data_IF_586550686518
#
_entry.id   IF_586550686518
#
_cell.length_a   1.000
_cell.length_b   1.000
_cell.length_c   1.000
_cell.angle_alpha   90.00
_cell.angle_beta   90.00
_cell.angle_gamma   90.00
#
_symmetry.space_group_name_H-M   'P 1'
#
loop_
_entity.id
_entity.type
_entity.pdbx_description
1 polymer ?
#
# COMPACT_ATOMS: atom_id res chain seq x y z
N UNK A 1 19.50 10.88 -8.59
CA UNK A 1 19.32 12.52 -8.41
C UNK A 1 19.56 12.72 -7.45
N UNK A 2 19.33 13.86 -6.75
CA UNK A 2 19.22 14.62 -5.39
C UNK A 2 18.53 14.80 -4.94
N UNK A 3 17.82 13.73 -3.74
CA UNK A 3 16.44 14.33 -3.54
C UNK A 3 16.11 15.69 -3.34
N UNK A 4 15.05 15.80 -3.05
CA UNK A 4 14.10 17.54 -2.52
C UNK A 4 14.69 18.13 -1.51
N UNK A 5 15.05 17.57 -0.46
CA UNK A 5 15.12 17.47 0.71
C UNK A 5 16.52 17.58 1.35
N UNK A 6 17.36 16.78 -0.02
CA UNK A 6 19.20 17.17 0.50
C UNK A 6 19.64 17.82 -0.73
N UNK A 7 20.85 18.86 -0.23
CA UNK A 7 21.09 19.24 -1.33
C UNK A 7 22.72 19.21 -0.91
N UNK A 8 23.77 19.43 -1.89
CA UNK A 8 25.20 19.62 -1.87
C UNK A 8 25.70 20.95 -2.80
N UNK A 9 26.30 21.75 -1.80
CA UNK A 9 27.12 23.42 -2.28
C UNK A 9 27.74 23.59 -2.16
N UNK A 10 28.49 23.99 -3.51
CA UNK A 10 29.77 24.51 -3.52
C UNK A 10 29.99 25.22 -3.14
N UNK A 11 31.51 25.67 -2.23
CA UNK A 11 31.93 27.42 -1.77
C UNK A 11 33.39 27.13 -2.39
N UNK A 12 33.43 27.89 -2.33
CA UNK A 12 34.96 27.98 -3.83
C UNK A 12 35.02 27.20 -4.88
N UNK A 13 36.14 26.65 -4.79
CA UNK A 13 36.45 24.88 -5.85
C UNK A 13 36.68 23.96 -5.14
N UNK A 14 37.06 24.02 -3.88
CA UNK A 14 37.28 22.65 -3.34
C UNK A 14 36.17 22.05 -2.33
N UNK A 15 35.22 22.90 -1.68
CA UNK A 15 34.87 22.99 -0.29
C UNK A 15 32.95 22.77 -0.83
N UNK A 16 32.47 20.91 -0.62
CA UNK A 16 31.23 20.95 -0.65
C UNK A 16 30.73 20.76 0.73
N UNK A 17 29.65 21.73 0.76
CA UNK A 17 28.89 21.12 2.58
C UNK A 17 27.54 20.36 2.06
N UNK A 18 27.13 19.56 2.46
CA UNK A 18 26.01 19.08 2.37
C UNK A 18 24.68 19.60 3.56
N UNK A 19 23.83 19.85 2.62
CA UNK A 19 22.21 20.76 3.83
C UNK A 19 21.33 19.80 3.50
N UNK A 20 20.60 19.46 4.05
CA UNK A 20 18.96 19.16 4.10
C UNK A 20 18.19 20.29 4.53
N UNK A 21 16.58 20.14 4.03
CA UNK A 21 15.97 20.80 4.42
C UNK A 21 14.67 19.81 5.42
N UNK A 22 14.32 20.33 6.23
CA UNK A 22 13.06 19.45 7.01
C UNK A 22 11.79 18.99 5.94
N UNK A 23 11.58 19.35 4.41
CA UNK A 23 10.30 19.71 3.80
C UNK A 23 11.06 20.00 2.33
N UNK A 24 10.35 18.77 1.45
CA UNK A 24 10.73 18.92 0.33
C UNK A 24 10.63 20.03 -0.66
N UNK A 25 11.81 21.24 -1.22
CA UNK A 25 11.87 22.20 -1.72
C UNK A 25 12.37 22.36 -3.50
N UNK A 26 12.30 23.13 -4.44
CA UNK A 26 12.75 22.69 -5.34
C UNK A 26 13.94 23.21 -5.62
N UNK A 27 14.80 22.41 -6.04
CA UNK A 27 16.47 22.71 -6.56
C UNK A 27 16.62 23.75 -6.91
N UNK A 28 15.73 24.24 -8.10
CA UNK A 28 16.28 25.28 -9.06
C UNK A 28 15.98 26.82 -8.66
N UNK A 29 14.94 26.58 -7.73
CA UNK A 29 14.27 27.87 -6.77
C UNK A 29 15.53 28.32 -5.39
N UNK A 30 15.81 27.07 -4.88
CA UNK A 30 17.00 27.52 -3.71
C UNK A 30 17.84 29.07 -4.21
N UNK A 31 17.62 29.72 -2.96
CA UNK A 31 18.80 30.89 -3.51
C UNK A 31 19.36 30.93 -2.03
N UNK A 32 21.06 31.16 -2.14
CA UNK A 32 21.74 31.05 -1.14
C UNK A 32 21.87 32.62 -0.98
N UNK A 33 21.82 33.02 0.52
CA UNK A 33 22.09 34.39 1.47
C UNK A 33 23.41 34.17 1.50
N UNK A 34 24.23 35.25 1.85
CA UNK A 34 25.84 35.14 2.44
C UNK A 34 26.01 36.25 3.22
N UNK A 35 26.29 36.41 4.57
CA UNK A 35 26.72 37.52 5.39
C UNK A 35 28.02 37.54 5.92
N UNK A 36 28.96 38.10 5.25
CA UNK A 36 29.84 38.31 5.51
C UNK A 36 30.24 38.76 7.35
N UNK A 37 29.51 39.54 8.01
CA UNK A 37 29.99 40.09 8.79
C UNK A 37 29.32 39.26 10.22
N UNK A 38 28.26 38.32 9.67
CA UNK A 38 27.88 37.11 10.96
C UNK A 38 28.91 35.25 10.35
N UNK A 39 28.94 35.30 9.60
CA UNK A 39 29.69 34.42 9.17
C UNK A 39 29.31 33.41 8.26
N UNK A 40 27.75 33.80 8.07
CA UNK A 40 26.22 33.36 7.76
C UNK A 40 26.39 32.85 6.07
N UNK A 41 25.74 31.40 6.18
CA UNK A 41 25.40 31.30 4.65
C UNK A 41 23.70 30.71 4.71
N UNK A 42 22.91 31.35 4.22
CA UNK A 42 21.71 31.12 4.93
C UNK A 42 20.67 30.13 3.24
N UNK A 43 20.46 29.41 3.05
CA UNK A 43 19.06 28.40 2.54
C UNK A 43 17.99 28.93 2.29
N UNK A 44 17.10 29.56 1.13
CA UNK A 44 15.98 29.38 1.24
C UNK A 44 14.98 29.09 0.26
N UNK A 45 14.10 28.48 -0.23
CA UNK A 45 13.37 28.01 -1.42
C UNK A 45 11.88 27.65 -0.61
N UNK A 46 10.84 27.84 -2.04
CA UNK A 46 9.73 27.26 -1.64
C UNK A 46 9.56 25.89 -1.00
N UNK A 47 8.73 25.61 -0.17
CA UNK A 47 8.21 24.21 -0.15
C UNK A 47 7.63 24.17 -1.27
N UNK A 48 7.91 22.62 -1.99
CA UNK A 48 7.14 21.94 -2.95
C UNK A 48 5.84 21.44 -2.90
N UNK A 49 5.23 21.88 -4.29
CA UNK A 49 3.62 20.98 -3.78
C UNK A 49 3.61 20.22 -4.52
N UNK A 50 2.06 19.23 -3.98
CA UNK A 50 2.02 18.05 -4.27
C UNK A 50 2.10 17.18 -5.88
N UNK A 51 2.22 18.19 -6.12
CA UNK A 51 2.13 18.67 -8.29
C UNK A 51 3.48 18.07 -8.45
N UNK A 52 4.01 19.23 -7.84
CA UNK A 52 5.95 19.02 -8.00
C UNK A 52 6.55 18.13 -7.43
N UNK A 53 5.61 16.81 -6.31
CA UNK A 53 6.17 15.85 -6.32
C UNK A 53 5.90 14.62 -6.92
N UNK A 54 5.04 14.57 -7.92
CA UNK A 54 4.82 13.87 -8.69
C UNK A 54 5.68 12.56 -9.46
N UNK A 55 7.13 13.28 -9.53
CA UNK A 55 8.44 12.47 -10.16
C UNK A 55 9.07 11.90 -8.20
N UNK A 56 8.92 12.54 -6.90
CA UNK A 56 8.85 12.09 -6.42
C UNK A 56 8.61 11.15 -5.68
N UNK A 57 7.70 10.15 -5.91
CA UNK A 57 6.92 8.93 -5.55
C UNK A 57 7.33 8.67 -4.28
N UNK A 58 8.24 8.35 -3.84
CA UNK A 58 9.58 7.81 -2.78
C UNK A 58 8.78 8.00 -1.52
N UNK A 59 8.68 9.36 -1.26
CA UNK A 59 7.93 10.03 -0.48
C UNK A 59 6.84 10.07 0.41
N UNK A 60 5.89 9.14 -0.66
CA UNK A 60 5.02 8.71 0.06
C UNK A 60 5.45 7.56 1.37
N UNK A 61 6.70 7.35 1.55
CA UNK A 61 7.25 6.50 2.98
C UNK A 61 8.43 7.25 3.44
N UNK A 62 8.89 8.61 3.79
CA UNK A 62 9.78 9.28 3.78
C UNK A 62 10.54 8.77 5.37
N UNK A 63 12.10 8.19 5.29
CA UNK A 63 12.20 7.32 6.70
C UNK A 63 13.83 8.53 6.72
N UNK A 64 13.82 9.26 7.51
CA UNK A 64 14.90 9.96 8.33
C UNK A 64 16.22 8.90 8.83
N UNK A 65 16.90 9.36 8.81
CA UNK A 65 18.57 8.22 9.24
C UNK A 65 18.49 9.43 10.60
N UNK A 66 18.38 8.80 11.47
CA UNK A 66 18.70 10.02 13.01
C UNK A 66 19.79 9.68 13.70
N UNK A 67 20.07 9.86 15.03
CA UNK A 67 21.27 9.73 15.92
C UNK A 67 21.72 8.55 15.67
N UNK A 68 22.98 7.86 15.80
CA UNK A 68 23.77 6.74 15.51
C UNK A 68 22.73 5.69 14.40
N UNK A 69 22.28 5.99 13.24
CA UNK A 69 22.17 5.83 12.34
C UNK A 69 20.66 5.36 12.80
N UNK A 70 20.44 5.55 13.41
CA UNK A 70 19.02 4.54 13.43
C UNK A 70 18.11 5.10 12.86
N UNK A 71 17.16 4.67 11.66
CA UNK A 71 16.09 4.95 10.66
C UNK A 71 14.60 4.87 11.51
N UNK A 72 14.25 6.40 10.99
CA UNK A 72 13.06 6.89 11.73
C UNK A 72 12.03 7.26 10.76
N UNK A 73 11.13 6.54 10.40
CA UNK A 73 9.69 6.79 9.45
C UNK A 73 8.92 8.48 9.79
N UNK A 74 8.80 9.04 9.21
CA UNK A 74 8.66 10.55 9.34
C UNK A 74 6.95 10.37 9.37
N UNK A 75 6.64 9.75 8.20
CA UNK A 75 4.80 9.48 8.48
C UNK A 75 4.34 8.41 9.08
N UNK A 76 5.30 7.33 9.88
CA UNK A 76 4.63 6.17 10.11
C UNK A 76 4.58 5.78 11.84
N UNK A 77 4.05 5.95 12.24
CA UNK A 77 3.98 6.11 13.78
C UNK A 77 3.68 4.71 14.25
N UNK A 78 4.91 4.91 14.95
CA UNK A 78 5.37 3.34 15.59
C UNK A 78 4.00 2.36 16.02
N UNK A 79 4.25 0.84 15.74
CA UNK A 79 3.06 0.19 15.84
C UNK A 79 3.43 -1.28 16.99
N UNK A 80 3.54 -1.63 17.90
CA UNK A 80 3.25 -2.82 18.52
C UNK A 80 2.74 -3.65 17.68
N UNK A 81 2.35 -4.65 16.90
CA UNK A 81 2.08 -5.39 16.18
C UNK A 81 1.29 -6.27 17.12
N UNK A 82 2.06 -6.84 18.09
CA UNK A 82 1.60 -8.10 18.76
C UNK A 82 0.66 -7.59 19.89
N UNK A 83 0.32 -6.21 20.04
CA UNK A 83 -0.52 -5.76 20.93
C UNK A 83 -2.21 -5.32 20.02
N UNK A 84 -2.23 -5.62 19.21
CA UNK A 84 -3.08 -5.54 17.98
C UNK A 84 -4.06 -6.75 18.04
N UNK A 85 -5.41 -6.58 18.22
CA UNK A 85 -6.48 -7.77 17.95
C UNK A 85 -6.22 -8.15 16.66
N UNK A 86 -6.15 -9.50 16.26
CA UNK A 86 -6.02 -9.70 15.05
C UNK A 86 -7.66 -10.34 14.25
N UNK A 87 -7.94 -9.59 13.27
CA UNK A 87 -9.08 -9.76 12.50
C UNK A 87 -9.64 -11.15 12.08
N UNK A 88 -10.74 -11.70 12.65
CA UNK A 88 -10.95 -12.90 12.01
C UNK A 88 -11.27 -12.69 10.30
N UNK A 89 -10.42 -13.41 9.67
CA UNK A 89 -10.98 -13.74 7.98
C UNK A 89 -11.54 -14.92 7.74
N UNK A 90 -12.19 -15.95 8.48
CA UNK A 90 -12.83 -16.71 8.47
C UNK A 90 -13.88 -16.65 7.00
N UNK A 91 -14.30 -17.45 6.21
CA UNK A 91 -15.57 -17.72 5.40
C UNK A 91 -17.18 -17.17 6.43
N UNK A 92 -17.35 -17.69 7.86
CA UNK A 92 -18.09 -17.47 8.47
C UNK A 92 -18.26 -15.66 8.08
N UNK A 93 -17.26 -15.03 8.75
CA UNK A 93 -17.27 -13.58 9.06
C UNK A 93 -17.03 -12.50 7.99
N UNK A 94 -16.68 -13.40 6.17
CA UNK A 94 -16.60 -12.49 5.12
C UNK A 94 -17.92 -11.59 4.92
N UNK A 95 -19.13 -11.91 5.34
CA UNK A 95 -20.09 -11.19 5.16
C UNK A 95 -19.99 -9.77 6.19
N UNK A 96 -19.24 -10.02 7.77
CA UNK A 96 -19.34 -8.75 8.17
C UNK A 96 -18.21 -7.82 7.73
N UNK A 97 -17.22 -8.63 6.97
CA UNK A 97 -15.54 -8.05 6.75
C UNK A 97 -16.07 -6.87 5.85
N UNK A 98 -17.28 -6.96 5.03
CA UNK A 98 -17.23 -5.95 4.13
C UNK A 98 -17.06 -4.86 4.22
N UNK A 99 -17.05 -4.32 5.41
CA UNK A 99 -16.34 -2.58 5.36
C UNK A 99 -14.92 -2.90 5.58
N UNK A 100 -14.42 -3.46 5.33
CA UNK A 100 -12.87 -3.64 4.86
C UNK A 100 -12.67 -3.30 3.55
N UNK A 101 -13.54 -3.66 2.43
CA UNK A 101 -13.27 -3.70 1.02
C UNK A 101 -14.07 -2.18 1.03
N UNK A 102 -14.71 -1.31 1.76
CA UNK A 102 -15.32 0.28 1.64
C UNK A 102 -13.96 0.97 1.98
N UNK A 103 -12.94 0.22 3.11
CA UNK A 103 -12.19 1.01 3.80
C UNK A 103 -10.90 0.91 2.83
N UNK A 104 -10.70 0.00 2.22
CA UNK A 104 -9.44 0.11 1.32
C UNK A 104 -10.03 0.47 -0.07
N UNK A 105 -10.66 0.82 -0.24
CA UNK A 105 -11.46 1.78 -1.47
C UNK A 105 -11.20 3.43 -1.32
N UNK A 106 -11.58 3.52 -0.06
CA UNK A 106 -10.62 4.76 0.15
C UNK A 106 -9.42 5.03 0.38
N UNK A 107 -8.59 4.34 -0.32
CA UNK A 107 -7.11 4.67 -0.09
C UNK A 107 -6.66 5.46 -1.46
N UNK A 108 -7.60 5.50 -3.00
CA UNK A 108 -8.26 5.76 -4.02
C UNK A 108 -9.15 6.97 -3.93
N UNK A 109 -8.04 8.69 -4.41
CA UNK A 109 -8.80 10.00 -4.58
C UNK A 109 -10.05 9.84 -5.60
N UNK A 110 -10.63 11.12 -5.81
CA UNK A 110 -11.45 11.37 -7.02
C UNK A 110 -10.66 10.99 -8.04
N UNK A 111 -9.02 11.64 -8.77
CA UNK A 111 -8.44 11.56 -9.43
C UNK A 111 -8.37 10.08 -9.81
N UNK A 112 -7.62 10.03 -8.83
CA UNK A 112 -7.51 7.76 -9.42
C UNK A 112 -8.41 7.17 -9.37
N UNK A 113 -9.71 7.44 -8.65
CA UNK A 113 -10.98 6.43 -8.83
C UNK A 113 -11.21 6.81 -10.76
N UNK A 114 -11.45 7.59 -10.53
CA UNK A 114 -11.87 8.02 -12.35
C UNK A 114 -10.52 7.08 -13.18
N UNK A 115 -9.52 7.10 -12.92
CA UNK A 115 -8.37 6.18 -13.47
C UNK A 115 -8.69 4.86 -13.35
N UNK A 116 -8.96 4.29 -12.26
CA UNK A 116 -9.60 3.14 -11.63
C UNK A 116 -10.91 2.82 -11.97
N UNK A 117 -11.48 3.30 -12.88
CA UNK A 117 -12.87 3.30 -13.50
C UNK A 117 -12.27 3.42 -15.18
N UNK A 118 -11.96 4.28 -15.95
CA UNK A 118 -11.21 4.23 -17.01
C UNK A 118 -10.44 2.85 -17.44
N UNK A 119 -9.75 2.88 -16.79
CA UNK A 119 -8.88 1.50 -16.93
C UNK A 119 -9.67 0.35 -17.15
N UNK A 120 -10.54 0.05 -16.24
CA UNK A 120 -11.37 -1.19 -16.17
C UNK A 120 -12.58 -1.25 -17.56
N UNK A 121 -13.04 0.29 -17.76
CA UNK A 121 -13.76 0.58 -18.98
C UNK A 121 -13.10 -0.09 -20.37
N UNK A 122 -11.61 0.57 -19.97
CA UNK A 122 -10.80 -0.31 -21.58
C UNK A 122 -10.20 -1.81 -21.97
N UNK A 123 -10.71 -2.10 -20.73
CA UNK A 123 -10.54 -3.87 -20.12
C UNK A 123 -11.92 -4.68 -20.69
N UNK A 124 -12.91 -3.81 -20.60
CA UNK A 124 -14.25 -4.40 -20.93
C UNK A 124 -14.27 -4.01 -22.52
N UNK A 125 -14.19 -2.73 -23.49
CA UNK A 125 -14.37 -2.46 -24.43
C UNK A 125 -13.26 -1.87 -24.77
N UNK A 126 -12.39 -2.20 -25.42
CA UNK A 126 -11.33 -1.26 -25.92
C UNK A 126 -11.33 -0.50 -27.32
N UNK A 127 -10.87 0.72 -26.49
CA UNK A 127 -10.81 1.72 -27.52
C UNK A 127 -10.08 1.33 -29.09
N UNK A 128 -10.59 1.46 -30.24
CA UNK A 128 -9.79 0.78 -31.56
C UNK A 128 -10.01 2.00 -32.30
N UNK A 129 -9.07 3.76 -32.97
CA UNK A 129 -7.07 2.96 -32.16
C UNK A 129 -8.01 3.58 -30.64
N UNK A 130 -6.37 2.94 -29.93
CA UNK A 130 -6.14 3.05 -28.44
C UNK A 130 -5.56 4.91 -28.65
N UNK A 131 -6.53 5.12 -27.46
CA UNK A 131 -5.76 7.08 -27.96
C UNK A 131 -4.66 6.84 -27.12
N UNK A 132 -3.66 7.79 -27.88
CA UNK A 132 -2.08 7.42 -27.41
C UNK A 132 -2.35 8.42 -26.24
N UNK A 133 -3.18 9.04 -25.23
CA UNK A 133 -3.09 9.74 -24.25
C UNK A 133 -3.78 8.84 -23.39
N UNK A 134 -4.12 7.77 -22.99
CA UNK A 134 -4.46 7.06 -22.33
C UNK A 134 -3.79 6.95 -21.05
N UNK A 135 -4.29 7.62 -20.22
CA UNK A 135 -3.59 7.74 -18.67
C UNK A 135 -3.26 6.48 -18.12
N UNK A 136 -1.69 6.40 -17.98
CA UNK A 136 -1.21 5.55 -17.33
C UNK A 136 -1.04 5.85 -15.57
N UNK A 137 -1.53 4.52 -14.75
CA UNK A 137 -1.43 4.72 -13.16
C UNK A 137 -0.42 5.62 -12.67
N UNK A 138 -0.29 6.00 -12.32
CA UNK A 138 0.93 6.64 -11.16
C UNK A 138 1.67 5.74 -10.52
N UNK A 139 3.12 6.21 -10.08
CA UNK A 139 3.90 4.86 -8.97
C UNK A 139 3.45 4.84 -8.00
N UNK A 140 2.45 5.73 -7.14
CA UNK A 140 1.50 5.94 -6.69
C UNK A 140 0.49 5.28 -6.21
N UNK A 141 0.08 5.50 -7.73
CA UNK A 141 -1.80 4.34 -7.75
C UNK A 141 -1.49 3.17 -7.82
N UNK A 142 -0.19 2.70 -8.98
CA UNK A 142 -0.01 1.47 -9.02
C UNK A 142 0.17 0.56 -7.45
N UNK A 143 1.30 1.39 -6.59
CA UNK A 143 1.23 1.04 -5.36
C UNK A 143 0.12 0.74 -4.55
N UNK A 144 -1.13 1.67 -4.40
CA UNK A 144 -1.82 1.78 -3.98
C UNK A 144 -3.10 0.50 -4.32
N UNK A 145 -2.78 0.06 -5.96
CA UNK A 145 -3.73 -1.40 -6.31
C UNK A 145 -3.13 -2.40 -5.64
N UNK A 146 -1.56 -2.76 -5.40
CA UNK A 146 -0.93 -3.65 -4.86
C UNK A 146 -1.52 -3.82 -3.51
N UNK A 147 -1.64 -2.61 -2.77
CA UNK A 147 -2.09 -2.36 -1.66
C UNK A 147 -4.32 -2.70 -1.93
N UNK A 148 -4.51 -2.52 -2.54
CA UNK A 148 -6.11 -2.50 -3.11
C UNK A 148 -5.93 -4.43 -3.17
N UNK A 149 -5.33 -4.87 -3.96
CA UNK A 149 -5.07 -6.18 -3.61
C UNK A 149 -4.67 -7.38 -2.71
N UNK A 150 -3.89 -6.55 -1.99
CA UNK A 150 -3.19 -7.43 -0.30
C UNK A 150 -4.03 -7.87 0.32
N UNK A 151 -4.70 -6.47 0.78
CA UNK A 151 -5.70 -6.27 1.57
C UNK A 151 -7.36 -7.25 1.41
N UNK A 152 -7.23 -7.56 0.28
CA UNK A 152 -8.60 -7.88 -0.41
C UNK A 152 -8.40 -9.75 -0.97
N UNK A 153 -7.23 -10.04 -0.95
CA UNK A 153 -7.02 -11.35 -0.48
C UNK A 153 -6.71 -12.19 0.16
N UNK A 154 -5.88 -11.05 1.31
CA UNK A 154 -5.21 -11.60 2.62
C UNK A 154 -6.33 -11.55 3.80
N UNK A 155 -8.14 -11.29 3.51
CA UNK A 155 -9.05 -11.34 3.89
C UNK A 155 -10.26 -12.02 3.71
N UNK A 156 -9.65 -13.07 2.49
CA UNK A 156 -10.40 -13.50 1.70
C UNK A 156 -11.36 -13.37 0.96
N UNK A 157 -11.69 -11.81 0.79
CA UNK A 157 -12.87 -11.08 0.07
C UNK A 157 -13.18 -11.09 -1.11
N UNK A 158 -11.52 -10.86 -1.63
CA UNK A 158 -12.09 -11.30 -3.22
C UNK A 158 -10.98 -12.59 -3.85
N UNK A 159 -11.53 -13.35 -4.43
CA UNK A 159 -10.77 -14.48 -4.62
C UNK A 159 -10.91 -15.55 -3.23
N UNK A 160 -10.19 -16.76 -3.45
CA UNK A 160 -9.36 -17.19 -2.41
C UNK A 160 -8.53 -16.42 -1.21
N UNK A 161 -8.35 -17.29 -0.09
CA UNK A 161 -7.67 -16.25 1.18
C UNK A 161 -6.31 -16.98 1.02
N UNK A 162 -5.82 -16.32 0.88
CA UNK A 162 -3.97 -16.66 0.88
C UNK A 162 -2.59 -15.45 1.41
N UNK A 163 -2.02 -15.64 2.42
CA UNK A 163 -1.15 -14.42 2.96
C UNK A 163 0.00 -14.65 1.84
N UNK A 164 0.18 -15.13 0.63
CA UNK A 164 1.39 -15.32 0.16
C UNK A 164 1.61 -14.89 -1.21
N UNK A 165 2.35 -13.34 -1.38
CA UNK A 165 2.04 -12.51 -2.56
C UNK A 165 3.82 -12.31 -3.38
N UNK A 166 4.15 -12.37 -4.51
CA UNK A 166 5.11 -11.83 -5.42
C UNK A 166 4.91 -10.87 -5.95
N UNK A 167 5.89 -9.80 -5.52
CA UNK A 167 5.83 -8.73 -6.45
C UNK A 167 7.09 -8.97 -7.46
N UNK A 168 6.33 -9.13 -8.75
CA UNK A 168 7.19 -9.59 -10.03
C UNK A 168 7.20 -8.56 -10.80
N UNK A 169 8.46 -8.20 -11.73
CA UNK A 169 9.18 -7.26 -12.58
C UNK A 169 8.59 -8.66 -14.27
N UNK A 170 7.48 -8.60 -14.93
CA UNK A 170 7.50 -9.47 -15.71
C UNK A 170 8.07 -8.28 -17.19
N UNK A 171 7.43 -6.91 -17.28
CA UNK A 171 8.31 -6.68 -18.25
C UNK A 171 9.40 -6.33 -18.82
N UNK A 172 10.41 -7.07 -17.64
CA UNK A 172 11.71 -6.65 -17.91
C UNK A 172 12.57 -8.34 -18.08
N UNK A 173 11.52 -9.11 -17.63
CA UNK A 173 12.03 -10.51 -17.68
C UNK A 173 12.62 -11.40 -16.70
N UNK A 174 12.48 -10.34 -15.47
CA UNK A 174 13.10 -10.12 -13.92
C UNK A 174 12.55 -11.41 -13.07
N UNK A 175 11.06 -11.51 -13.36
CA UNK A 175 10.23 -12.25 -12.42
C UNK A 175 10.18 -11.94 -10.76
N UNK A 176 9.82 -12.60 -10.43
CA UNK A 176 9.49 -11.80 -8.68
C UNK A 176 10.77 -11.72 -8.18
N UNK A 177 10.65 -10.59 -7.47
CA UNK A 177 11.73 -9.40 -6.85
C UNK A 177 11.42 -9.45 -5.30
N UNK A 178 10.43 -9.92 -4.59
CA UNK A 178 10.04 -9.54 -3.59
C UNK A 178 8.91 -10.50 -3.20
N UNK A 179 8.84 -10.96 -2.28
CA UNK A 179 7.86 -11.79 -1.29
C UNK A 179 7.53 -11.51 -0.27
N UNK A 180 6.26 -11.33 -0.11
CA UNK A 180 5.53 -10.79 0.85
C UNK A 180 4.93 -12.12 1.84
N UNK A 181 4.83 -12.13 3.23
CA UNK A 181 4.08 -13.25 3.71
C UNK A 181 2.88 -12.47 4.63
N UNK A 182 1.96 -12.55 4.72
CA UNK A 182 0.83 -11.73 5.28
C UNK A 182 0.70 -12.88 6.56
N UNK A 183 0.97 -12.72 7.94
CA UNK A 183 0.67 -13.75 8.83
C UNK A 183 -1.75 -13.09 9.33
N UNK A 184 -1.60 -12.19 9.65
CA UNK A 184 -2.86 -11.79 10.30
C UNK A 184 -2.70 -10.25 9.49
N UNK A 185 -4.69 -9.85 9.43
CA UNK A 185 -4.96 -8.53 9.61
C UNK A 185 -4.86 -8.21 10.96
N UNK A 186 -4.16 -7.29 11.51
CA UNK A 186 -4.44 -6.55 12.68
C UNK A 186 -5.65 -5.42 12.59
N UNK A 187 -6.70 -5.05 13.54
CA UNK A 187 -6.90 -3.83 13.99
C UNK A 187 -6.21 -2.97 14.55
N UNK A 188 -5.97 -1.77 13.67
CA UNK A 188 -5.20 -0.72 14.29
C UNK A 188 -6.14 0.30 14.72
N UNK A 189 -6.97 0.16 15.93
CA UNK A 189 -7.95 1.04 16.71
C UNK A 189 -7.37 2.66 17.00
N UNK A 190 -6.13 2.62 16.92
CA UNK A 190 -5.92 4.25 17.11
C UNK A 190 -5.90 5.07 15.82
N UNK A 191 -5.61 4.49 14.46
CA UNK A 191 -5.95 5.17 13.34
C UNK A 191 -7.12 5.11 13.02
N UNK A 192 -7.93 4.22 13.23
CA UNK A 192 -8.93 3.56 12.55
C UNK A 192 -9.44 2.70 11.79
N UNK A 193 -7.64 2.03 11.49
CA UNK A 193 -7.88 1.19 10.48
C UNK A 193 -7.08 -0.10 10.64
N UNK A 194 -6.70 -1.21 9.74
CA UNK A 194 -6.10 -2.04 9.81
C UNK A 194 -4.76 -1.93 9.24
N UNK A 195 -4.09 -2.83 9.34
CA UNK A 195 -2.28 -3.18 9.27
C UNK A 195 -2.31 -4.76 8.98
N UNK A 196 -1.54 -4.59 8.21
CA UNK A 196 -1.36 -6.39 8.01
C UNK A 196 0.46 -6.83 8.46
N UNK A 197 0.20 -7.96 9.78
CA UNK A 197 1.54 -8.03 10.11
C UNK A 197 2.28 -9.25 9.36
N UNK A 198 3.01 -8.83 8.48
CA UNK A 198 3.45 -9.36 7.11
C UNK A 198 4.72 -9.57 7.68
N UNK A 199 5.76 -10.57 6.91
CA UNK A 199 7.49 -10.90 7.12
C UNK A 199 7.60 -10.32 5.48
N UNK A 200 8.38 -9.18 5.05
CA UNK A 200 9.19 -9.02 3.94
C UNK A 200 10.30 -9.92 3.26
N UNK A 201 10.69 -10.42 2.41
CA UNK A 201 12.00 -11.15 1.98
C UNK A 201 12.68 -10.73 0.29
N UNK A 202 13.28 -10.15 0.57
CA UNK A 202 13.59 -9.31 -1.02
C UNK A 202 14.45 -10.69 -1.71
N UNK A 203 13.92 -10.74 -2.64
CA UNK A 203 15.15 -11.89 -3.53
C UNK A 203 16.15 -11.41 -4.42
N UNK A 204 17.58 -11.09 -3.64
CA UNK A 204 18.77 -10.54 -3.87
C UNK A 204 19.81 -11.64 -5.12
N UNK A 205 20.39 -10.98 -5.86
CA UNK A 205 21.32 -11.99 -6.69
C UNK A 205 22.22 -12.81 -5.65
N UNK A 206 22.75 -12.10 -4.84
CA UNK A 206 23.43 -13.22 -4.17
C UNK A 206 22.79 -14.31 -3.61
N UNK A 207 21.60 -13.91 -3.35
CA UNK A 207 20.91 -14.50 -2.18
C UNK A 207 20.24 -16.04 -3.49
N UNK A 208 19.93 -15.45 -4.22
CA UNK A 208 19.65 -16.69 -5.55
C UNK A 208 20.80 -17.67 -5.90
N UNK A 209 22.01 -16.71 -6.19
CA UNK A 209 23.69 -17.68 -6.54
C UNK A 209 23.75 -18.64 -5.54
N UNK A 210 23.28 -18.54 -4.28
CA UNK A 210 23.50 -18.86 -3.10
C UNK A 210 23.09 -20.09 -2.98
N UNK A 211 21.87 -20.17 -3.52
CA UNK A 211 21.21 -21.46 -3.70
C UNK A 211 20.55 -21.86 -2.17
N UNK A 212 20.46 -21.05 -1.20
CA UNK A 212 20.00 -21.50 0.41
C UNK A 212 18.55 -21.16 0.61
N UNK A 213 18.12 -20.53 -0.72
CA UNK A 213 16.08 -20.86 -0.98
C UNK A 213 15.59 -21.46 -1.86
N UNK A 214 16.61 -22.47 -2.59
CA UNK A 214 16.18 -23.14 -3.70
C UNK A 214 15.03 -24.43 -3.53
N UNK A 215 15.18 -25.06 -2.01
CA UNK A 215 13.98 -26.13 -1.92
C UNK A 215 12.72 -24.95 -1.27
N UNK A 216 13.16 -23.83 -0.79
CA UNK A 216 11.95 -23.24 -0.16
C UNK A 216 11.17 -22.49 -1.25
N UNK A 217 11.69 -21.86 -2.29
CA UNK A 217 11.20 -21.87 -3.74
C UNK A 217 10.69 -22.90 -4.61
N UNK A 218 10.88 -23.83 -4.36
CA UNK A 218 10.20 -25.08 -5.02
C UNK A 218 9.36 -25.23 -4.53
N UNK A 219 8.98 -25.19 -3.10
CA UNK A 219 7.61 -25.43 -2.36
C UNK A 219 6.95 -24.41 -2.74
N UNK A 220 7.12 -23.21 -2.83
CA UNK A 220 6.48 -22.18 -3.34
C UNK A 220 5.37 -22.19 -4.40
N UNK A 221 6.52 -22.90 -5.54
CA UNK A 221 5.66 -23.20 -6.99
C UNK A 221 4.14 -24.38 -6.54
N UNK A 222 3.92 -24.80 -5.78
CA UNK A 222 2.79 -25.71 -5.81
C UNK A 222 1.77 -25.11 -4.84
N UNK A 223 1.81 -24.03 -4.44
CA UNK A 223 1.00 -22.92 -3.98
C UNK A 223 0.04 -22.08 -4.45
N UNK A 224 -0.83 -21.29 -3.46
CA UNK A 224 -1.48 -20.46 -4.22
C UNK A 224 -0.85 -18.95 -3.65
N UNK A 225 0.21 -18.50 -4.75
CA UNK A 225 -0.03 -17.68 -4.45
C UNK A 225 -0.37 -16.22 -5.50
N UNK A 226 -0.31 -14.91 -5.14
CA UNK A 226 -0.94 -13.83 -5.26
C UNK A 226 0.69 -13.26 -6.23
N UNK A 227 0.84 -13.46 -7.29
CA UNK A 227 1.51 -12.38 -8.36
C UNK A 227 0.88 -11.52 -8.45
N UNK A 228 1.61 -10.19 -7.82
CA UNK A 228 1.30 -9.17 -8.59
C UNK A 228 2.16 -8.68 -9.23
N UNK A 229 1.96 -8.37 -10.50
CA UNK A 229 3.11 -7.80 -11.74
C UNK A 229 3.11 -6.34 -11.64
N UNK A 230 4.41 -6.01 -11.25
CA UNK A 230 4.70 -4.56 -11.02
C UNK A 230 6.23 -3.50 -12.02
N UNK A 231 5.64 -2.24 -12.16
CA UNK A 231 6.08 -1.89 -13.30
C UNK A 231 8.01 -1.71 -12.38
N UNK A 232 9.09 -0.85 -13.28
CA UNK A 232 9.69 -0.94 -12.38
C UNK A 232 9.68 0.54 -11.54
N UNK A 233 8.83 1.41 -11.39
CA UNK A 233 8.57 2.71 -10.82
C UNK A 233 7.82 2.19 -9.53
N UNK A 234 7.03 1.47 -9.78
CA UNK A 234 5.98 0.51 -8.34
C UNK A 234 7.17 0.16 -7.74
N UNK A 235 7.89 -0.72 -8.54
CA UNK A 235 9.23 -1.71 -7.74
C UNK A 235 9.55 -0.68 -6.78
N UNK A 236 10.57 0.70 -7.13
CA UNK A 236 11.24 1.34 -6.66
C UNK A 236 10.53 2.02 -5.41
N UNK A 237 8.96 2.05 -5.42
CA UNK A 237 8.45 2.60 -4.68
C UNK A 237 8.84 1.82 -3.49
N UNK A 238 8.21 0.30 -3.52
CA UNK A 238 7.78 -0.83 -2.85
C UNK A 238 9.29 -1.01 -2.22
N UNK A 239 10.32 -0.62 -2.74
CA UNK A 239 12.21 -0.85 -2.38
C UNK A 239 11.65 0.66 -1.04
N UNK A 240 11.43 1.64 -1.38
CA UNK A 240 11.24 2.73 0.24
C UNK A 240 10.18 2.44 0.86
N UNK A 241 9.46 1.91 0.68
CA UNK A 241 8.21 1.13 1.39
C UNK A 241 8.31 0.45 2.29
N UNK A 242 8.94 -0.70 2.23
CA UNK A 242 9.10 -1.95 2.70
C UNK A 242 10.16 -1.67 4.27
N UNK A 243 11.32 -0.58 4.37
CA UNK A 243 12.20 -0.20 5.25
C UNK A 243 11.11 0.73 6.10
N UNK A 244 10.36 1.39 5.96
CA UNK A 244 9.40 2.08 6.05
C UNK A 244 8.62 1.43 7.16
N UNK A 245 7.90 0.22 6.50
CA UNK A 245 7.38 -0.51 7.10
C UNK A 245 7.58 -1.58 8.53
N UNK A 246 8.87 -1.98 8.35
CA UNK A 246 9.48 -2.89 9.01
C UNK A 246 9.95 -2.04 10.43
N UNK A 247 10.48 -0.69 10.09
CA UNK A 247 10.94 0.39 11.26
C UNK A 247 9.53 0.75 12.13
N UNK A 248 8.74 0.93 11.34
CA UNK A 248 7.35 1.26 12.00
C UNK A 248 6.89 0.00 13.11
N UNK A 249 7.46 -0.79 12.60
CA UNK A 249 6.82 -2.06 13.67
C UNK A 249 8.18 -2.54 14.44
N UNK A 250 9.05 -2.25 14.16
CA UNK A 250 10.46 -2.67 14.87
C UNK A 250 10.74 -2.99 16.16
N UNK A 251 10.51 -4.35 16.98
CA UNK A 251 11.23 -4.44 18.39
C UNK A 251 12.28 -4.89 18.77
N UNK A 252 13.36 -5.04 17.65
CA UNK A 252 14.58 -5.05 17.62
C UNK A 252 15.40 -3.78 17.92
N UNK A 253 16.54 -3.95 17.95
CA UNK A 253 17.68 -3.14 17.78
C UNK A 253 18.75 -3.09 17.17
N UNK A 254 19.17 -1.96 16.10
CA UNK A 254 19.93 -1.53 14.97
C UNK A 254 21.41 -1.90 15.83
N UNK A 255 22.79 -3.46 15.49
CA UNK A 255 23.83 -3.26 16.20
C UNK A 255 25.00 -1.78 15.33
N UNK A 256 24.89 -0.83 15.84
CA UNK A 256 25.71 0.08 15.83
C UNK A 256 27.19 -0.09 15.37
N UNK A 257 27.10 -1.77 15.58
CA UNK A 257 28.64 -1.50 14.85
C UNK A 257 28.50 -2.37 13.41
N UNK A 258 27.20 -3.18 13.17
CA UNK A 258 26.94 -3.68 11.86
C UNK A 258 25.76 -3.34 11.16
N UNK A 259 25.38 -2.16 11.86
CA UNK A 259 24.17 -1.94 10.86
C UNK A 259 24.30 -1.12 9.93
N UNK A 260 23.77 -1.53 8.59
CA UNK A 260 24.01 -0.93 7.35
C UNK A 260 23.34 0.26 6.74
N UNK A 261 22.69 1.04 7.69
CA UNK A 261 22.89 2.41 7.80
C UNK A 261 23.59 2.85 8.59
N UNK A 262 24.48 2.49 9.16
CA UNK A 262 25.52 2.29 9.94
C UNK A 262 26.81 3.16 9.26
N UNK A 263 26.76 2.79 7.96
CA UNK A 263 28.08 2.81 7.15
C UNK A 263 27.90 3.85 6.17
N UNK A 264 29.23 4.67 6.00
CA UNK A 264 29.66 6.07 5.08
C UNK A 264 28.86 6.50 3.90
N UNK A 265 27.85 7.33 4.19
CA UNK A 265 26.97 7.42 2.68
C UNK A 265 25.57 6.66 2.42
N UNK A 266 25.45 5.24 3.34
CA UNK A 266 24.20 4.99 3.65
C UNK A 266 23.16 5.79 3.60
N UNK A 267 22.41 4.99 3.08
CA UNK A 267 20.41 6.14 3.09
C UNK A 267 19.72 4.91 3.26
N UNK A 268 18.34 5.13 3.19
CA UNK A 268 16.87 4.24 3.59
C UNK A 268 16.18 4.44 2.30
N UNK A 269 16.02 3.32 1.51
CA UNK A 269 17.04 2.22 1.60
C UNK A 269 17.93 2.40 1.37
N UNK A 270 18.74 1.48 1.38
CA UNK A 270 20.51 1.14 1.07
C UNK A 270 20.60 1.34 -0.55
N UNK A 271 19.81 0.93 -1.31
CA UNK A 271 19.81 1.24 -2.43
C UNK A 271 18.03 0.77 -3.35
N UNK A 272 17.96 1.46 -4.14
CA UNK A 272 17.02 1.49 -5.22
C UNK A 272 17.01 0.60 -6.23
N UNK A 273 18.57 -0.17 -6.50
CA UNK A 273 18.78 -1.13 -7.41
C UNK A 273 18.28 -1.99 -7.43
N UNK A 274 17.79 -3.19 -8.75
CA UNK A 274 16.97 -4.31 -8.40
C UNK A 274 17.81 -5.13 -8.00
N UNK A 275 17.50 -6.65 -7.78
CA UNK A 275 18.34 -7.54 -7.36
C UNK A 275 19.36 -7.08 -6.28
N UNK A 276 19.30 -6.26 -5.77
CA UNK A 276 20.08 -6.14 -4.98
C UNK A 276 19.61 -5.82 -3.19
N UNK A 277 20.64 -5.81 -2.36
CA UNK A 277 20.10 -5.49 -1.00
C UNK A 277 19.41 -4.32 -0.26
N UNK A 278 18.07 -3.60 -0.21
CA UNK A 278 18.10 -2.40 -0.06
C UNK A 278 17.62 -2.27 1.55
N UNK A 279 17.35 -3.33 2.01
CA UNK A 279 16.64 -3.38 3.84
C UNK A 279 18.28 -3.25 4.21
N UNK A 280 18.32 -2.60 5.85
CA UNK A 280 19.66 -3.59 6.65
C UNK A 280 19.08 -4.98 7.11
N UNK A 281 20.72 -5.41 7.46
CA UNK A 281 20.86 -6.67 7.56
C UNK A 281 20.28 -7.01 9.18
N UNK A 282 19.98 -5.72 9.91
CA UNK A 282 19.84 -5.68 11.40
C UNK A 282 18.33 -6.20 11.73
N UNK A 283 17.59 -5.88 10.87
CA UNK A 283 16.00 -7.38 10.37
C UNK A 283 15.99 -8.17 10.49
N UNK A 284 17.12 -9.25 10.04
CA UNK A 284 17.03 -10.10 9.08
C UNK A 284 16.82 -11.28 10.08
N UNK A 285 15.99 -12.12 10.23
CA UNK A 285 15.34 -13.06 10.85
C UNK A 285 15.06 -12.60 12.28
N UNK A 286 14.26 -11.70 12.01
CA UNK A 286 13.68 -10.56 13.36
C UNK A 286 12.44 -11.37 13.29
N UNK A 287 11.90 -12.39 13.09
CA UNK A 287 10.45 -12.74 12.89
C UNK A 287 9.74 -13.40 13.80
N UNK A 288 8.58 -13.26 14.65
CA UNK A 288 8.62 -14.40 15.60
C UNK A 288 8.15 -16.25 14.99
N UNK A 289 8.10 -16.53 16.05
CA UNK A 289 8.07 -18.18 15.98
C UNK A 289 6.59 -18.08 15.59
N UNK A 290 6.63 -19.61 14.58
CA UNK A 290 5.49 -19.76 13.93
C UNK A 290 4.73 -18.84 13.15
N UNK A 291 5.95 -18.01 12.34
CA UNK A 291 4.78 -17.00 11.83
C UNK A 291 4.37 -17.24 10.59
N UNK A 292 4.75 -18.14 9.64
CA UNK A 292 4.59 -19.05 8.31
C UNK A 292 4.34 -20.00 8.64
N UNK A 293 3.90 -21.41 8.24
CA UNK A 293 3.65 -22.54 8.48
C UNK A 293 3.58 -23.12 7.19
N UNK A 294 5.17 -23.07 6.60
CA UNK A 294 5.34 -23.66 5.20
C UNK A 294 7.09 -24.58 5.66
N UNK A 295 7.25 -25.73 5.31
CA UNK A 295 8.33 -26.69 4.65
C UNK A 295 9.45 -25.43 4.80
N UNK A 296 10.89 -25.58 4.93
CA UNK A 296 11.84 -24.23 5.09
C UNK A 296 11.38 -22.74 5.52
N UNK A 297 10.62 -22.60 5.73
CA UNK A 297 10.05 -21.22 6.59
C UNK A 297 11.41 -21.18 7.67
N UNK A 298 10.92 -21.80 8.61
CA UNK A 298 11.50 -22.08 10.11
C UNK A 298 13.06 -22.12 9.77
N UNK A 299 14.59 -21.16 9.85
CA UNK A 299 15.38 -21.38 9.73
C UNK A 299 16.34 -22.03 8.45
N UNK A 300 15.27 -21.40 7.51
CA UNK A 300 16.08 -20.98 5.93
C UNK A 300 15.40 -19.86 5.74
N UNK A 301 13.93 -19.89 5.05
CA UNK A 301 13.49 -18.39 4.46
C UNK A 301 13.34 -17.54 5.47
N UNK A 302 12.99 -17.85 6.94
CA UNK A 302 13.08 -16.81 7.77
C UNK A 302 14.27 -15.67 8.03
N UNK A 303 15.34 -16.58 7.57
CA UNK A 303 16.62 -15.82 8.12
C UNK A 303 16.43 -14.48 7.15
N UNK A 304 16.14 -14.58 6.16
CA UNK A 304 16.24 -13.68 5.31
C UNK A 304 15.15 -12.68 5.10
N UNK A 305 14.39 -13.11 5.77
CA UNK A 305 12.56 -12.07 6.25
C UNK A 305 12.45 -11.33 6.77
N UNK A 306 12.36 -10.27 6.97
CA UNK A 306 11.86 -8.74 7.92
C UNK A 306 11.11 -8.53 8.33
N UNK A 307 10.34 -8.64 9.53
CA UNK A 307 9.13 -7.83 9.92
C UNK A 307 8.25 -6.98 9.30
N UNK A 308 7.27 -6.29 8.97
CA UNK A 308 6.56 -5.85 8.51
C UNK A 308 5.30 -4.75 9.03
N UNK A 309 4.97 -4.03 9.57
CA UNK A 309 3.48 -3.12 9.54
C UNK A 309 2.66 -2.64 8.15
N UNK A 310 2.47 -3.38 7.10
CA UNK A 310 1.92 -2.78 5.45
C UNK A 310 0.60 -2.58 6.30
N UNK A 311 0.22 -0.96 5.76
CA UNK A 311 -1.20 -0.33 6.08
C UNK A 311 -1.52 -0.07 4.50
N UNK A 312 -3.16 0.58 4.77
CA UNK A 312 -3.70 0.96 3.51
C UNK A 312 -3.26 2.70 2.97
N UNK A 313 -3.01 3.29 2.00
CA UNK A 313 -2.13 3.95 1.71
C UNK A 313 -3.56 5.20 1.46
N UNK A 314 -3.83 5.69 2.09
CA UNK A 314 -5.10 6.85 2.20
C UNK A 314 -4.35 8.36 1.60
N UNK A 315 -5.50 8.84 0.42
CA UNK A 315 -5.58 9.77 -0.15
C UNK A 315 -5.57 11.29 0.83
N UNK A 316 -4.59 12.14 0.74
CA UNK A 316 -4.59 13.38 2.03
C UNK A 316 -5.70 14.75 1.71
N UNK A 317 -6.66 14.80 2.14
CA UNK A 317 -8.06 15.65 1.95
C UNK A 317 -7.75 17.27 2.19
N UNK A 318 -6.06 17.10 2.61
CA UNK A 318 -5.42 18.72 2.04
C UNK A 318 -4.80 19.27 1.16
N UNK A 319 -5.05 17.93 -0.05
CA UNK A 319 -4.52 18.01 -1.38
C UNK A 319 -4.95 17.16 -2.31
N UNK A 320 -6.16 16.61 -2.29
CA UNK A 320 -6.57 15.43 -3.05
C UNK A 320 -8.15 15.54 -2.68
N UNK A 321 -9.25 15.34 -3.40
CA UNK A 321 -10.15 15.29 -3.71
C UNK A 321 -11.09 13.96 -3.06
N UNK A 322 -11.47 13.67 -1.75
CA UNK A 322 -11.27 12.27 -1.43
C UNK A 322 -13.61 11.75 -1.34
N UNK A 323 -14.05 12.68 -1.56
CA UNK A 323 -15.78 12.73 -1.36
C UNK A 323 -16.01 13.46 -2.48
N UNK A 324 -16.91 12.50 -3.28
CA UNK A 324 -17.68 13.47 -4.40
C UNK A 324 -18.85 14.06 -4.22
N UNK A 325 -18.83 15.27 -3.41
CA UNK A 325 -19.18 16.69 -3.16
C UNK A 325 -20.81 16.42 -4.42
N UNK A 326 -20.51 16.51 -5.11
CA UNK A 326 -21.75 17.51 -6.04
C UNK A 326 -22.12 15.98 -6.47
N UNK A 327 -22.03 14.46 -6.61
CA UNK A 327 -22.63 12.95 -6.87
C UNK A 327 -23.25 12.92 -6.03
N UNK A 328 -22.78 13.19 -4.58
CA UNK A 328 -23.30 13.06 -2.77
C UNK A 328 -24.85 14.20 -2.88
N UNK A 329 -24.60 15.30 -3.94
CA UNK A 329 -25.54 16.47 -3.71
C UNK A 329 -26.60 15.99 -5.14
N UNK A 330 -26.49 15.07 -5.89
CA UNK A 330 -26.98 14.93 -7.08
C UNK A 330 -27.77 13.74 -6.51
N UNK A 331 -26.89 12.60 -5.44
CA UNK A 331 -28.15 11.52 -4.81
C UNK A 331 -29.02 11.78 -3.60
N UNK A 332 -29.01 13.17 -2.95
CA UNK A 332 -30.12 13.74 -2.48
C UNK A 332 -29.03 14.05 -0.98
N UNK A 333 -28.10 14.13 -1.09
CA UNK A 333 -26.90 14.51 0.10
C UNK A 333 -27.03 13.02 0.84
N UNK A 334 -26.70 13.28 2.24
CA UNK A 334 -26.74 12.41 3.30
C UNK A 334 -27.50 11.27 3.54
N UNK A 335 -29.01 12.28 3.20
CA UNK A 335 -30.52 11.77 3.26
C UNK A 335 -30.58 10.85 2.14
N UNK A 336 -29.83 11.15 1.06
CA UNK A 336 -30.11 10.51 -0.26
C UNK A 336 -29.04 9.20 -0.06
N UNK A 337 -28.16 8.96 0.48
CA UNK A 337 -27.68 7.90 0.79
C UNK A 337 -28.12 6.77 2.42
N UNK A 338 -28.77 7.60 3.13
CA UNK A 338 -29.12 6.78 4.42
C UNK A 338 -31.06 6.22 3.93
N UNK A 339 -31.22 7.07 2.95
CA UNK A 339 -32.60 6.43 2.45
C UNK A 339 -32.66 4.95 1.59
N UNK A 340 -33.84 3.99 1.99
CA UNK A 340 -33.93 2.46 2.09
C UNK A 340 -33.37 2.18 0.02
N UNK A 341 -32.66 1.52 -0.65
CA UNK A 341 -32.41 1.16 -2.09
C UNK A 341 -33.14 0.07 -2.02
N UNK A 342 -33.49 0.16 -3.25
CA UNK A 342 -33.58 -1.63 -3.82
C UNK A 342 -32.34 -1.77 -4.64
N UNK A 343 -32.38 -2.93 -4.16
CA UNK A 343 -30.33 -3.61 -4.37
C UNK A 343 -30.29 -4.21 -6.11
N UNK A 344 -31.31 -4.07 -6.59
CA UNK A 344 -31.21 -4.11 -8.41
C UNK A 344 -31.37 -2.46 -9.18
N UNK A 345 -31.72 -1.79 -8.82
CA UNK A 345 -32.41 -0.50 -9.69
C UNK A 345 -31.97 0.82 -8.96
N UNK A 346 -31.48 0.84 -7.39
CA UNK A 346 -31.43 2.04 -6.54
C UNK A 346 -32.77 2.88 -5.92
N UNK A 347 -33.74 2.38 -6.49
CA UNK A 347 -35.24 3.03 -6.61
C UNK A 347 -35.78 3.19 -5.15
N UNK A 348 -35.84 4.53 -4.19
CA UNK A 348 -35.80 4.70 -2.94
C UNK A 348 -37.33 4.36 -2.42
N UNK A 349 -38.35 3.37 -3.63
CA UNK A 349 -39.82 3.11 -3.04
C UNK A 349 -40.46 2.05 -3.79
N UNK A 350 -41.30 1.61 -3.66
CA UNK A 350 -41.65 0.31 -4.23
C UNK A 350 -42.32 0.56 -5.37
N UNK A 351 -43.15 -0.44 -6.01
CA UNK A 351 -43.77 -0.52 -7.33
C UNK A 351 -45.27 0.44 -6.68
N UNK A 352 -45.75 1.34 -7.73
CA UNK A 352 -46.58 2.35 -6.70
C UNK A 352 -46.05 3.27 -6.44
N UNK A 353 -45.20 3.36 -5.39
CA UNK A 353 -44.68 4.67 -4.38
C UNK A 353 -44.63 3.93 -3.19
N UNK A 354 -44.89 2.34 -2.76
CA UNK A 354 -45.29 1.72 -1.45
C UNK A 354 -43.96 1.75 -0.91
N UNK A 355 -43.67 1.04 -0.02
CA UNK A 355 -42.23 0.71 0.57
C UNK A 355 -41.58 -0.38 -0.13
N UNK A 356 -40.02 -0.29 -0.16
CA UNK A 356 -39.41 -1.46 -0.29
C UNK A 356 -39.48 -3.27 0.54
N UNK A 357 -39.70 -4.10 -0.53
CA UNK A 357 -40.17 -5.43 0.03
C UNK A 357 -38.69 -6.39 0.64
N UNK A 358 -38.47 -6.39 2.08
CA UNK A 358 -37.28 -7.43 2.13
C UNK A 358 -36.96 -8.44 0.97
N UNK A 359 -36.18 -9.07 1.16
CA UNK A 359 -35.76 -10.68 0.85
C UNK A 359 -36.34 -11.51 1.75
N UNK A 360 -37.29 -12.50 1.66
CA UNK A 360 -37.99 -12.90 2.89
C UNK A 360 -36.61 -14.41 3.42
N UNK A 361 -36.15 -14.52 2.80
CA UNK A 361 -35.28 -15.96 3.09
C UNK A 361 -33.86 -15.33 4.29
N UNK A 362 -33.16 -14.20 4.08
CA UNK A 362 -32.05 -13.58 4.34
C UNK A 362 -32.31 -11.91 5.12
N UNK A 363 -33.32 -11.44 5.30
CA UNK A 363 -33.75 -10.18 5.32
C UNK A 363 -33.15 -9.09 5.62
N UNK A 364 -31.81 -9.03 4.69
CA UNK A 364 -30.53 -8.52 4.97
C UNK A 364 -30.74 -7.13 3.62
N UNK A 365 -31.60 -7.69 2.06
CA UNK A 365 -31.81 -6.85 1.19
C UNK A 365 -32.69 -6.72 1.20
N UNK A 366 -33.86 -5.22 0.01
CA UNK A 366 -34.57 -4.84 0.06
C UNK A 366 -34.78 -4.37 -1.66
N UNK A 367 -36.41 -4.80 -2.07
CA UNK A 367 -36.53 -4.21 -3.85
C UNK A 367 -37.46 -3.21 -3.96
N UNK A 368 -37.63 -2.81 -4.51
CA UNK A 368 -39.06 -2.43 -4.97
C UNK A 368 -39.82 -3.12 -5.97
N UNK A 369 -39.74 -4.37 -6.51
CA UNK A 369 -40.49 -5.39 -6.67
C UNK A 369 -39.96 -6.86 -7.12
N UNK A 370 -40.86 -7.72 -7.35
CA UNK A 370 -40.37 -9.21 -7.56
C UNK A 370 -39.37 -9.03 -8.75
N UNK A 371 -39.85 -8.46 -9.48
CA UNK A 371 -39.32 -8.28 -10.48
C UNK A 371 -37.44 -7.97 -11.01
N UNK A 372 -37.13 -6.80 -9.83
CA UNK A 372 -36.26 -6.76 -9.72
C UNK A 372 -35.26 -7.39 -8.66
N UNK A 373 -36.01 -8.04 -7.72
CA UNK A 373 -35.51 -9.44 -7.05
C UNK A 373 -34.69 -10.34 -7.66
N UNK A 374 -35.77 -11.03 -8.96
CA UNK A 374 -35.51 -12.10 -9.91
C UNK A 374 -34.58 -11.82 -10.76
N UNK A 375 -34.33 -10.22 -11.00
CA UNK A 375 -32.70 -10.25 -11.87
C UNK A 375 -32.05 -9.91 -11.05
N UNK A 376 -32.18 -9.44 -9.94
CA UNK A 376 -30.71 -9.75 -9.38
C UNK A 376 -30.46 -10.79 -8.41
N UNK A 377 -31.15 -12.00 -8.82
CA UNK A 377 -31.46 -13.18 -7.79
C UNK A 377 -29.90 -13.91 -8.41
N UNK A 378 -29.99 -14.15 -9.50
CA UNK A 378 -28.10 -14.64 -10.24
C UNK A 378 -27.22 -14.03 -9.32
N UNK A 379 -26.98 -12.67 -8.87
CA UNK A 379 -25.76 -12.56 -8.05
C UNK A 379 -26.25 -12.94 -6.36
N UNK A 380 -27.47 -12.45 -6.01
CA UNK A 380 -28.22 -12.22 -4.70
C UNK A 380 -28.23 -13.67 -3.88
N UNK A 381 -28.26 -14.85 -4.59
CA UNK A 381 -28.34 -16.24 -3.88
C UNK A 381 -27.37 -16.96 -3.79
N UNK A 382 -26.01 -16.26 -4.27
CA UNK A 382 -24.61 -16.39 -3.47
C UNK A 382 -24.37 -16.53 -1.63
N UNK A 383 -24.99 -15.09 -1.82
CA UNK A 383 -25.05 -14.31 -0.59
C UNK A 383 -26.42 -14.22 0.42
N UNK A 384 -27.47 -14.97 0.04
CA UNK A 384 -28.43 -15.36 0.58
C UNK A 384 -28.93 -16.30 1.48
N UNK A 385 -27.69 -16.15 2.73
CA UNK A 385 -28.00 -17.12 3.51
C UNK A 385 -29.51 -17.33 4.36
N UNK A 386 -30.10 -17.70 5.40
CA UNK A 386 -31.16 -17.70 5.85
C UNK A 386 -31.07 -16.72 7.09
N UNK A 387 -32.22 -16.24 7.36
CA UNK A 387 -31.99 -15.67 9.00
C UNK A 387 -32.10 -17.06 9.86
N UNK A 388 -30.90 -16.91 11.12
CA UNK A 388 -31.48 -18.11 12.42
C UNK A 388 -32.32 -17.68 12.92
N UNK A 389 -32.92 -18.41 13.25
CA UNK A 389 -34.35 -17.77 14.25
C UNK A 389 -33.77 -17.88 15.80
#
# INVERSE_FOLDING_TARGET
MTSPCNFDISIGEDSVYRSSFPLPVLKDTVKIHVDPNLGLVAFSSPVAKPLDLEPFSELMYPVAVGNHSVPIPINGGHINLDSLPILSVDEADRQANQWLTTLTSHQFSLRERRVREELMASLIDPPNPMPFTSPRPSPRMSFKESLFTVFMVSSGLQGGSTGLFALADQESGRGNQILLFVRAIRLDCASGSVVADAAALPLTRDLIDSRELETFLLVLRELEICVLDVDNAELDLWRHAIPAFAERCRDWVHDVRMCDYGKPGATVPLTASSEQQFMCSCGNGKIPRDFVRLPEWEGVASRHAVRVAISPAFASPFVEDIVDVELLRAQGGLEGLLKEKCRNCNATKGKKGGKLMWCMRCRAVRYCSQDCQKKDWKKHRMECKPVAD
#
